data_IF_283659281624
#
_entry.id   IF_283659281624
#
_cell.length_a   1.000
_cell.length_b   1.000
_cell.length_c   1.000
_cell.angle_alpha   90.00
_cell.angle_beta   90.00
_cell.angle_gamma   90.00
#
_symmetry.space_group_name_H-M   'P 1'
#
loop_
_entity.id
_entity.type
_entity.pdbx_description
1 polymer ?
#
# COMPACT_ATOMS: atom_id res chain seq x y z
N UNK A 1 -23.37 -0.66 13.82
CA UNK A 1 -22.07 -1.87 14.16
C UNK A 1 -20.94 -1.53 13.82
N UNK A 2 -21.14 -1.01 12.19
CA UNK A 2 -19.08 -1.04 11.24
C UNK A 2 -18.55 -0.34 11.96
N UNK A 3 -18.89 0.76 12.64
CA UNK A 3 -18.00 1.83 13.45
C UNK A 3 -17.03 1.20 14.40
N UNK A 4 -17.63 0.81 15.30
CA UNK A 4 -17.46 -0.43 15.99
C UNK A 4 -15.74 -1.37 15.67
N UNK A 5 -16.69 -2.49 15.46
CA UNK A 5 -15.72 -3.31 14.16
C UNK A 5 -14.41 -2.27 13.58
N UNK A 6 -14.78 -1.36 13.32
CA UNK A 6 -13.42 -0.42 12.16
C UNK A 6 -12.65 -0.18 13.41
N UNK A 7 -13.26 0.81 14.49
CA UNK A 7 -12.20 0.94 15.63
C UNK A 7 -11.15 0.07 15.94
N UNK A 8 -12.12 -1.70 16.15
CA UNK A 8 -11.29 -2.02 17.07
C UNK A 8 -10.36 -2.53 16.45
N UNK A 9 -10.70 -2.84 15.02
CA UNK A 9 -9.23 -3.61 14.13
C UNK A 9 -8.36 -2.33 13.73
N UNK A 10 -8.62 -0.77 13.53
CA UNK A 10 -7.84 -0.14 13.45
C UNK A 10 -7.01 0.08 15.14
N UNK A 11 -7.42 0.12 16.48
CA UNK A 11 -6.25 -0.23 17.73
C UNK A 11 -5.81 -1.35 17.53
N UNK A 12 -6.11 -2.82 17.19
CA UNK A 12 -5.18 -3.59 16.99
C UNK A 12 -4.42 -3.38 15.69
N UNK A 13 -4.48 -3.25 14.56
CA UNK A 13 -3.33 -2.22 13.95
C UNK A 13 -2.29 -1.59 14.22
N UNK A 14 -2.75 -0.11 15.03
CA UNK A 14 -2.16 0.25 15.27
C UNK A 14 -0.86 0.11 16.90
N UNK A 15 -1.69 -1.03 17.85
CA UNK A 15 -0.88 -1.49 18.62
C UNK A 15 0.29 -2.70 17.81
N UNK A 16 0.06 -3.26 16.84
CA UNK A 16 1.45 -3.91 15.81
C UNK A 16 1.67 -3.12 15.16
N UNK A 17 1.95 -2.23 14.78
CA UNK A 17 1.98 -0.62 14.23
C UNK A 17 3.55 -0.49 15.49
N UNK A 18 3.06 0.12 16.44
CA UNK A 18 4.05 0.84 17.66
C UNK A 18 4.88 -0.45 18.19
N UNK A 19 4.46 -1.76 18.47
CA UNK A 19 5.28 -2.73 18.82
C UNK A 19 6.28 -3.27 17.54
N UNK A 20 6.11 -2.99 16.25
CA UNK A 20 6.73 -3.37 15.18
C UNK A 20 7.79 -2.04 15.03
N UNK A 21 7.56 -0.58 15.33
CA UNK A 21 7.99 0.23 15.48
C UNK A 21 9.00 0.11 16.77
N UNK A 22 9.18 -0.05 17.82
CA UNK A 22 9.34 -0.43 19.13
C UNK A 22 10.48 -1.43 18.81
N UNK A 23 10.20 -3.04 18.10
CA UNK A 23 11.37 -3.63 18.38
C UNK A 23 12.14 -3.06 17.47
N UNK A 24 11.74 -2.61 15.84
CA UNK A 24 12.87 -2.10 15.11
C UNK A 24 13.98 -0.88 15.29
N UNK A 25 13.30 -0.13 16.61
CA UNK A 25 14.13 0.66 17.67
C UNK A 25 15.18 0.21 18.13
N UNK A 26 15.01 -0.66 19.34
CA UNK A 26 15.36 -1.70 20.38
C UNK A 26 16.17 -2.25 19.59
N UNK A 27 16.17 -3.06 18.64
CA UNK A 27 16.82 -4.40 18.08
C UNK A 27 16.47 -5.24 18.83
N UNK A 28 15.35 -5.69 19.00
CA UNK A 28 14.43 -6.61 19.54
C UNK A 28 14.37 -7.33 18.69
N UNK A 29 14.91 -8.04 18.01
CA UNK A 29 15.08 -9.48 17.15
C UNK A 29 14.67 -10.35 18.23
N UNK A 30 13.60 -11.24 17.90
CA UNK A 30 13.16 -12.13 19.00
C UNK A 30 14.37 -12.97 18.32
N UNK A 31 14.71 -13.74 19.41
CA UNK A 31 15.61 -14.64 19.53
C UNK A 31 15.17 -15.71 18.39
N UNK A 32 13.96 -16.13 17.94
CA UNK A 32 13.46 -16.52 16.77
C UNK A 32 13.19 -15.61 16.01
N UNK A 33 13.29 -15.07 14.71
CA UNK A 33 12.82 -14.27 13.98
C UNK A 33 10.95 -14.16 13.37
N UNK A 34 10.51 -14.59 14.41
CA UNK A 34 9.50 -15.54 13.99
C UNK A 34 8.25 -14.28 13.35
N UNK A 35 8.30 -14.90 11.92
CA UNK A 35 7.60 -14.56 11.00
C UNK A 35 6.12 -14.16 11.46
N UNK A 36 5.95 -14.98 12.15
CA UNK A 36 4.03 -14.67 12.86
C UNK A 36 4.08 -13.04 13.12
N UNK A 37 4.24 -12.35 13.25
CA UNK A 37 4.66 -10.95 14.15
C UNK A 37 4.44 -10.08 12.56
N UNK A 38 4.85 -10.43 11.94
CA UNK A 38 5.38 -9.74 10.45
C UNK A 38 4.19 -10.04 9.79
N UNK A 39 3.41 -11.43 9.98
CA UNK A 39 2.07 -11.32 8.96
C UNK A 39 1.18 -11.24 9.33
N UNK A 40 1.01 -11.12 11.25
CA UNK A 40 0.12 -10.49 11.98
C UNK A 40 -0.09 -8.98 11.93
N UNK A 41 0.97 -8.41 11.80
CA UNK A 41 0.66 -6.60 11.10
C UNK A 41 0.18 -6.40 9.66
N UNK A 42 0.87 -7.09 8.77
CA UNK A 42 0.19 -7.42 7.21
C UNK A 42 -1.18 -7.46 6.82
N UNK A 43 -1.88 -8.72 7.62
CA UNK A 43 -3.15 -9.34 8.31
C UNK A 43 -4.38 -8.01 8.62
N UNK A 44 -3.51 -7.17 9.82
CA UNK A 44 -4.45 -6.01 10.15
C UNK A 44 -4.26 -4.91 9.50
N UNK A 45 -3.41 -4.73 8.85
CA UNK A 45 -3.23 -3.45 7.77
C UNK A 45 -4.03 -3.80 6.95
N UNK A 46 -4.52 -5.02 6.19
CA UNK A 46 -5.60 -5.50 4.93
C UNK A 46 -6.75 -5.29 5.75
N UNK A 47 -7.33 -5.52 6.40
CA UNK A 47 -8.21 -5.50 7.94
C UNK A 47 -8.61 -4.10 7.65
N UNK A 48 -7.76 -3.60 8.09
CA UNK A 48 -7.92 -2.04 8.49
C UNK A 48 -8.43 -0.92 7.02
N UNK A 49 -7.23 -1.74 6.08
CA UNK A 49 -8.06 -1.25 4.30
C UNK A 49 -9.61 -1.50 4.06
N UNK A 50 -9.52 -3.00 4.34
CA UNK A 50 -11.12 -3.19 4.07
C UNK A 50 -12.41 -3.02 4.62
N UNK A 51 -12.08 -2.66 6.18
CA UNK A 51 -13.10 -2.14 7.11
C UNK A 51 -13.30 -0.71 6.99
N UNK A 52 -12.43 -0.23 6.87
CA UNK A 52 -12.22 1.58 6.12
C UNK A 52 -13.10 1.94 5.01
N UNK A 53 -12.12 0.48 3.70
CA UNK A 53 -13.36 0.78 2.91
C UNK A 53 -14.95 0.71 3.15
N UNK A 54 -15.09 -0.44 3.83
CA UNK A 54 -16.40 -0.37 4.28
C UNK A 54 -17.63 0.45 4.49
N UNK A 55 -16.68 1.69 5.51
CA UNK A 55 -17.61 2.60 5.39
C UNK A 55 -17.87 3.34 4.62
N UNK A 56 -17.67 3.27 3.12
CA UNK A 56 -17.81 4.05 2.04
C UNK A 56 -18.97 3.11 0.95
N UNK A 57 -18.54 1.60 1.30
CA UNK A 57 -18.98 0.92 0.11
C UNK A 57 -19.72 -0.01 0.66
N UNK A 58 -20.70 -1.13 0.50
CA UNK A 58 -21.24 -2.28 0.92
C UNK A 58 -19.95 -3.36 0.72
N UNK A 59 -20.73 -3.99 2.27
CA UNK A 59 -19.40 -5.31 2.78
C UNK A 59 -18.94 -5.98 1.59
N UNK A 60 -19.89 -6.47 0.75
CA UNK A 60 -20.06 -7.40 -0.29
C UNK A 60 -18.69 -6.99 -1.18
N UNK A 61 -18.76 -5.55 -1.59
CA UNK A 61 -18.05 -5.08 -2.31
C UNK A 61 -16.31 -4.60 -2.15
N UNK A 62 -16.41 -3.89 -0.64
CA UNK A 62 -15.34 -3.91 -0.05
C UNK A 62 -14.24 -5.36 0.01
N UNK A 63 -14.84 -6.53 0.29
CA UNK A 63 -14.98 -7.79 0.39
C UNK A 63 -14.42 -8.58 -1.16
N UNK A 64 -15.05 -8.21 -2.10
CA UNK A 64 -15.47 -8.65 -3.49
C UNK A 64 -13.92 -7.68 -4.11
N UNK A 65 -13.95 -6.24 -3.84
CA UNK A 65 -12.22 -5.66 -4.18
C UNK A 65 -11.70 -5.97 -3.74
N UNK A 66 -10.88 -6.57 -2.54
CA UNK A 66 -9.83 -7.37 -1.74
C UNK A 66 -9.84 -8.72 -2.24
N UNK A 67 -10.63 -9.52 -2.59
CA UNK A 67 -10.30 -10.82 -3.00
C UNK A 67 -9.79 -10.96 -4.58
N UNK A 68 -10.36 -9.97 -5.54
CA UNK A 68 -9.93 -9.71 -6.59
C UNK A 68 -8.44 -9.19 -6.82
N UNK A 69 -8.28 -7.92 -5.96
CA UNK A 69 -6.95 -7.64 -5.89
C UNK A 69 -5.87 -8.47 -5.01
N UNK A 70 -5.81 -9.08 -4.13
CA UNK A 70 -5.47 -10.05 -3.48
C UNK A 70 -5.12 -11.29 -4.16
N UNK A 71 -6.34 -11.90 -4.54
CA UNK A 71 -6.37 -13.56 -5.13
C UNK A 71 -5.61 -13.23 -7.07
N UNK A 72 -5.89 -12.31 -7.41
CA UNK A 72 -4.91 -11.77 -9.15
C UNK A 72 -3.42 -11.34 -8.63
N UNK A 73 -3.00 -10.48 -7.54
CA UNK A 73 -1.78 -10.37 -7.51
C UNK A 73 -1.09 -11.66 -6.77
N UNK A 74 -1.80 -12.50 -5.95
CA UNK A 74 -1.05 -13.63 -5.44
C UNK A 74 -0.86 -14.62 -7.12
N UNK A 75 -1.66 -14.42 -7.86
CA UNK A 75 -1.43 -15.51 -9.56
C UNK A 75 -0.25 -14.99 -10.18
N UNK A 76 -0.25 -13.40 -9.94
CA UNK A 76 0.90 -12.42 -10.54
C UNK A 76 2.41 -12.93 -9.90
N UNK A 77 2.19 -13.09 -8.43
CA UNK A 77 3.38 -13.21 -7.75
C UNK A 77 4.04 -14.89 -8.18
N UNK A 78 3.29 -16.16 -8.23
CA UNK A 78 3.21 -17.39 -8.65
C UNK A 78 3.83 -17.36 -10.09
N UNK A 79 3.20 -16.45 -10.74
CA UNK A 79 3.80 -16.67 -12.00
C UNK A 79 5.40 -15.97 -12.18
N UNK A 80 5.32 -14.86 -11.52
CA UNK A 80 7.01 -14.09 -11.51
C UNK A 80 7.75 -15.02 -10.76
N UNK A 81 7.23 -16.22 -9.80
CA UNK A 81 8.69 -17.23 -9.42
C UNK A 81 9.33 -18.15 -10.76
N UNK A 82 7.70 -18.39 -11.48
CA UNK A 82 8.09 -19.55 -12.35
C UNK A 82 8.40 -19.04 -13.69
N UNK A 83 8.38 -17.54 -13.94
CA UNK A 83 8.96 -16.62 -15.30
C UNK A 83 9.96 -16.16 -15.27
N UNK A 84 9.84 -15.41 -14.13
CA UNK A 84 10.92 -14.35 -13.97
C UNK A 84 10.03 -13.01 -14.21
N UNK A 85 8.82 -13.10 -14.64
CA UNK A 85 8.27 -12.05 -15.25
C UNK A 85 6.80 -11.49 -14.44
N UNK A 86 6.14 -10.71 -14.05
CA UNK A 86 7.32 -9.06 -14.71
C UNK A 86 8.04 -8.76 -13.72
N UNK A 87 8.39 -9.51 -12.49
CA UNK A 87 9.09 -8.78 -11.83
C UNK A 87 10.30 -9.08 -11.53
N UNK A 88 11.28 -9.96 -11.98
CA UNK A 88 12.70 -10.50 -12.39
C UNK A 88 12.48 -11.92 -11.35
N UNK A 89 13.97 -12.38 -11.79
CA UNK A 89 14.25 -13.57 -10.80
C UNK A 89 13.76 -13.13 -9.35
N UNK A 90 12.91 -14.04 -8.30
CA UNK A 90 12.95 -13.65 -6.73
C UNK A 90 12.55 -14.76 -6.37
N UNK A 91 13.44 -14.70 -4.94
CA UNK A 91 13.02 -16.49 -3.87
C UNK A 91 12.50 -16.20 -2.70
N UNK A 92 11.53 -16.01 -2.52
CA UNK A 92 10.87 -15.93 -1.03
C UNK A 92 11.82 -16.79 -0.36
N UNK A 93 11.98 -15.83 0.84
CA UNK A 93 13.52 -16.54 2.00
C UNK A 93 11.73 -17.04 2.70
N UNK A 94 12.36 -17.89 3.90
CA UNK A 94 11.38 -17.86 5.14
C UNK A 94 11.17 -17.25 6.67
N UNK A 95 11.24 -15.62 6.31
CA UNK A 95 11.20 -14.99 6.96
C UNK A 95 9.32 -14.47 6.48
N UNK A 96 9.47 -14.41 5.65
CA UNK A 96 7.91 -13.74 5.39
C UNK A 96 6.70 -15.15 5.98
N UNK A 97 6.63 -15.60 6.92
CA UNK A 97 5.92 -16.66 7.46
C UNK A 97 6.17 -18.21 7.03
N UNK A 98 5.52 -19.26 7.81
CA UNK A 98 5.95 -20.52 7.34
C UNK A 98 5.54 -20.89 5.82
N UNK A 99 6.20 -20.63 5.47
CA UNK A 99 6.16 -21.06 3.63
C UNK A 99 7.71 -21.72 2.88
N UNK A 100 7.67 -22.76 2.59
CA UNK A 100 8.34 -23.55 1.69
C UNK A 100 9.24 -22.70 1.26
N UNK A 101 10.45 -22.55 1.03
CA UNK A 101 10.98 -21.93 -0.21
C UNK A 101 10.73 -22.26 -1.39
N UNK A 102 11.09 -20.64 -2.34
CA UNK A 102 10.15 -20.83 -3.43
C UNK A 102 8.81 -20.47 -3.38
N UNK A 103 7.65 -20.57 -2.10
CA UNK A 103 6.42 -20.59 -2.34
C UNK A 103 5.65 -18.92 -2.17
N UNK A 104 4.94 -18.47 -2.44
CA UNK A 104 4.31 -17.41 -2.73
C UNK A 104 3.98 -17.16 -0.99
N UNK A 105 4.65 -16.17 -0.38
CA UNK A 105 3.91 -16.38 1.40
C UNK A 105 2.63 -16.17 1.22
N UNK A 106 1.63 -16.75 1.88
CA UNK A 106 0.51 -16.21 2.22
C UNK A 106 -0.24 -14.85 2.54
N UNK A 107 1.13 -14.23 3.16
CA UNK A 107 0.87 -12.69 3.58
C UNK A 107 0.71 -11.82 2.24
N UNK A 108 1.49 -11.81 1.17
CA UNK A 108 1.78 -11.16 0.13
C UNK A 108 0.68 -10.67 -0.93
N UNK A 109 -0.81 -11.18 -0.47
CA UNK A 109 -1.23 -10.48 -0.95
C UNK A 109 -2.75 -9.76 -0.12
N UNK A 110 -1.91 -9.83 1.49
CA UNK A 110 -2.61 -8.80 1.97
C UNK A 110 -1.57 -7.20 2.01
N UNK A 111 -0.45 -7.71 0.81
CA UNK A 111 0.49 -6.06 0.72
C UNK A 111 -0.13 -5.39 -0.17
N UNK A 112 -0.48 -6.66 -1.11
CA UNK A 112 -0.97 -5.79 -2.19
C UNK A 112 -2.41 -5.26 -2.08
N UNK A 113 -3.35 -5.71 -1.38
CA UNK A 113 -4.24 -5.41 -0.84
C UNK A 113 -4.14 -3.52 0.16
N UNK A 114 -3.16 -3.96 0.59
CA UNK A 114 -2.81 -2.60 1.38
C UNK A 114 -2.51 -1.56 0.68
N UNK A 115 -1.65 -1.95 -0.61
CA UNK A 115 -0.47 -1.01 -1.35
C UNK A 115 -1.58 -0.41 -2.53
N UNK A 116 -2.56 -0.81 -2.87
CA UNK A 116 -3.76 -1.01 -4.07
C UNK A 116 -4.88 0.11 -3.56
N UNK A 117 -5.30 -0.79 -2.44
CA UNK A 117 -6.21 -0.03 -2.07
C UNK A 117 -5.97 1.29 -1.33
N UNK A 118 -5.56 1.26 -0.67
CA UNK A 118 -5.08 2.38 -0.04
C UNK A 118 -4.26 3.56 -1.36
N UNK A 119 -3.68 3.07 -2.17
CA UNK A 119 -3.34 3.75 -2.90
C UNK A 119 -4.07 5.02 -3.96
N UNK A 120 -5.13 4.36 -4.00
CA UNK A 120 -6.39 4.56 -4.81
C UNK A 120 -7.39 5.65 -3.80
N UNK A 121 -7.22 5.35 -2.56
CA UNK A 121 -8.28 5.89 -1.45
C UNK A 121 -7.22 7.73 -1.60
N UNK A 122 -5.76 7.03 -1.60
CA UNK A 122 -4.81 8.67 -1.61
C UNK A 122 -4.63 9.13 -2.85
N UNK A 123 -5.18 8.22 -4.13
CA UNK A 123 -5.07 8.82 -5.17
C UNK A 123 -6.36 10.11 -5.67
N UNK A 124 -7.55 9.19 -5.02
CA UNK A 124 -8.27 10.51 -5.27
C UNK A 124 -9.44 11.67 -4.05
N UNK A 125 -7.78 11.49 -2.95
CA UNK A 125 -8.08 12.37 -2.21
C UNK A 125 -6.98 13.57 -3.06
N UNK A 126 -5.77 13.65 -3.61
CA UNK A 126 -5.03 14.30 -4.14
C UNK A 126 -5.32 15.07 -5.50
N UNK A 127 -6.40 13.79 -6.30
CA UNK A 127 -7.46 14.09 -7.33
C UNK A 127 -8.14 14.74 -6.70
N UNK A 128 -9.06 15.17 -6.02
CA UNK A 128 -10.12 15.69 -5.79
C UNK A 128 -11.06 16.83 -6.22
N UNK A 129 -10.14 18.07 -6.22
CA UNK A 129 -10.37 19.25 -7.02
C UNK A 129 -10.55 19.17 -8.38
N UNK A 130 -10.44 17.65 -8.96
CA UNK A 130 -10.41 17.89 -10.52
C UNK A 130 -11.86 16.40 -10.59
N UNK A 131 -12.39 16.72 -9.83
CA UNK A 131 -13.77 15.34 -9.90
C UNK A 131 -14.24 15.57 -10.80
N UNK A 132 -14.82 16.93 -11.63
CA UNK A 132 -15.77 17.26 -12.52
C UNK A 132 -14.93 17.13 -13.84
N UNK A 133 -13.99 16.64 -14.37
CA UNK A 133 -13.48 16.08 -15.42
C UNK A 133 -13.51 15.39 -16.19
N UNK A 134 -14.57 14.57 -17.41
CA UNK A 134 -14.71 13.76 -17.63
C UNK A 134 -14.02 12.48 -17.81
N UNK A 135 -12.29 12.29 -17.69
CA UNK A 135 -11.58 11.66 -17.50
C UNK A 135 -10.90 11.28 -16.18
N UNK A 136 -11.75 11.77 -14.89
CA UNK A 136 -11.37 11.66 -13.22
C UNK A 136 -11.07 10.27 -13.05
N UNK A 137 -11.99 9.21 -13.11
CA UNK A 137 -11.47 7.55 -13.05
C UNK A 137 -10.12 7.12 -13.14
N UNK A 138 -10.16 7.77 -15.01
CA UNK A 138 -8.43 7.05 -15.39
C UNK A 138 -7.43 7.76 -14.86
N UNK A 139 -7.57 9.27 -14.51
CA UNK A 139 -6.38 9.61 -13.92
C UNK A 139 -6.64 8.68 -12.31
N UNK A 140 -7.32 9.12 -11.68
CA UNK A 140 -7.03 8.56 -10.48
C UNK A 140 -6.70 6.64 -10.69
N UNK A 141 -7.00 5.81 -11.50
CA UNK A 141 -6.41 4.42 -11.94
C UNK A 141 -4.71 4.78 -12.00
N UNK A 142 -4.23 5.87 -12.98
CA UNK A 142 -3.30 6.13 -13.21
C UNK A 142 -2.54 6.82 -12.28
N UNK A 143 -2.76 7.76 -11.60
CA UNK A 143 -2.29 7.85 -10.56
C UNK A 143 -1.82 6.68 -9.33
N UNK A 144 -2.57 6.33 -8.96
CA UNK A 144 -2.48 4.94 -7.97
C UNK A 144 -1.69 4.14 -8.21
N UNK A 145 -1.93 3.63 -9.75
CA UNK A 145 -0.82 2.76 -10.00
C UNK A 145 0.86 3.14 -9.91
N UNK A 146 0.85 4.71 -10.30
CA UNK A 146 2.19 5.46 -9.63
C UNK A 146 2.32 5.43 -8.58
N UNK A 147 1.39 5.50 -7.66
CA UNK A 147 1.88 5.59 -6.18
C UNK A 147 2.05 4.15 -5.58
N UNK A 148 1.46 2.78 -6.02
CA UNK A 148 1.57 1.76 -5.73
C UNK A 148 3.21 1.74 -5.94
N UNK A 149 3.86 1.69 -7.62
CA UNK A 149 5.21 1.66 -7.87
C UNK A 149 6.15 2.40 -6.95
N UNK A 150 6.08 3.62 -6.20
CA UNK A 150 6.54 4.62 -5.91
C UNK A 150 6.85 3.76 -4.22
N UNK A 151 5.26 3.05 -3.77
CA UNK A 151 5.58 2.51 -2.57
C UNK A 151 6.48 1.24 -2.79
N UNK A 152 6.75 0.80 -3.58
CA UNK A 152 6.96 -0.64 -4.17
C UNK A 152 8.22 -0.45 -3.78
N UNK A 153 9.02 0.60 -4.50
CA UNK A 153 10.59 1.13 -4.71
C UNK A 153 10.64 1.76 -3.12
N UNK A 154 10.06 2.00 -2.41
CA UNK A 154 10.39 2.80 -0.76
C UNK A 154 10.51 1.28 0.03
N UNK A 155 9.41 0.10 -0.06
CA UNK A 155 9.67 -1.20 0.25
C UNK A 155 10.53 -2.29 0.02
N UNK A 156 11.29 -2.03 -1.16
CA UNK A 156 11.89 -3.43 -1.84
C UNK A 156 13.76 -2.97 -0.91
N UNK A 157 14.19 -2.39 -0.70
CA UNK A 157 15.54 -2.03 0.49
C UNK A 157 15.03 -2.72 1.62
N UNK A 158 13.59 -2.71 2.27
CA UNK A 158 13.61 -2.93 3.20
C UNK A 158 13.09 -4.44 3.22
N UNK A 159 12.69 -4.95 2.36
CA UNK A 159 12.42 -6.37 2.25
C UNK A 159 13.40 -7.25 1.83
N UNK A 160 14.62 -6.40 0.82
CA UNK A 160 15.89 -7.33 0.28
C UNK A 160 16.38 -7.20 1.17
N UNK A 161 17.15 -5.78 1.83
CA UNK A 161 18.64 -5.53 2.48
C UNK A 161 17.94 -6.06 4.21
N UNK A 162 17.28 -5.31 4.44
CA UNK A 162 16.96 -5.48 6.29
C UNK A 162 16.06 -6.81 6.65
N UNK A 163 14.93 -6.84 6.22
CA UNK A 163 14.17 -8.10 6.66
C UNK A 163 14.41 -9.57 5.59
N UNK A 164 14.85 -9.48 4.64
CA UNK A 164 15.48 -10.25 4.00
C UNK A 164 14.36 -11.25 3.67
N UNK A 165 12.83 -10.59 3.12
CA UNK A 165 11.65 -11.50 2.78
C UNK A 165 12.01 -12.01 1.51
N UNK A 166 12.87 -11.06 0.74
CA UNK A 166 13.08 -12.22 -0.68
C UNK A 166 14.24 -11.80 -1.11
N UNK A 167 15.23 -12.62 -1.96
CA UNK A 167 16.35 -12.57 -2.81
C UNK A 167 15.94 -12.19 -3.98
N UNK A 168 16.13 -10.84 -4.51
CA UNK A 168 16.52 -10.57 -5.95
C UNK A 168 17.72 -11.18 -6.47
N UNK A 169 17.31 -11.87 -7.87
CA UNK A 169 18.37 -12.11 -8.77
C UNK A 169 18.64 -11.72 -9.25
N UNK A 170 20.41 -11.37 -9.51
CA UNK A 170 20.58 -10.15 -10.60
C UNK A 170 19.87 -10.11 -11.99
N UNK A 171 19.72 -8.84 -11.90
CA UNK A 171 18.81 -8.54 -13.74
C UNK A 171 19.74 -8.41 -14.54
N UNK A 172 19.57 -8.88 -15.69
CA UNK A 172 20.28 -8.42 -16.96
C UNK A 172 20.55 -7.31 -17.30
N UNK A 173 19.98 -6.63 -16.43
CA UNK A 173 19.56 -5.10 -17.27
C UNK A 173 19.90 -4.27 -16.15
N UNK A 174 20.98 -3.96 -16.29
CA UNK A 174 21.90 -2.72 -15.26
C UNK A 174 21.12 -1.44 -14.99
N UNK A 175 19.86 -1.64 -14.82
CA UNK A 175 18.40 -0.39 -14.73
C UNK A 175 18.84 -0.18 -13.00
N UNK A 176 20.07 -0.64 -12.24
CA UNK A 176 19.98 -0.51 -10.72
C UNK A 176 20.75 1.00 -10.55
N UNK A 177 19.73 1.79 -10.12
CA UNK A 177 20.05 3.41 -9.78
C UNK A 177 19.81 3.28 -8.27
N UNK A 178 20.94 3.48 -7.48
CA UNK A 178 20.91 3.48 -5.76
C UNK A 178 20.69 1.70 -5.33
N UNK A 179 21.20 1.14 -6.08
CA UNK A 179 20.69 -0.26 -5.89
C UNK A 179 18.97 -1.13 -5.59
N UNK A 180 18.41 0.38 -6.53
CA UNK A 180 16.84 -0.28 -6.54
C UNK A 180 16.65 -0.50 -8.25
N UNK A 181 16.27 -1.64 -9.09
CA UNK A 181 15.77 -2.18 -10.39
C UNK A 181 14.53 -0.88 -10.38
N UNK A 182 14.67 -0.25 -11.16
CA UNK A 182 13.90 0.88 -11.97
C UNK A 182 12.57 0.52 -12.34
N UNK A 183 12.67 -1.29 -13.05
CA UNK A 183 12.00 -2.20 -13.23
C UNK A 183 10.91 -2.53 -12.28
N UNK A 184 11.42 -2.85 -11.14
CA UNK A 184 10.14 -2.35 -9.81
C UNK A 184 9.06 -1.54 -9.74
N UNK A 185 9.61 -0.06 -9.96
CA UNK A 185 8.67 0.81 -10.35
C UNK A 185 7.54 0.53 -11.13
N UNK A 186 7.93 0.16 -12.32
CA UNK A 186 7.08 0.29 -13.81
C UNK A 186 6.57 -1.34 -13.48
N UNK A 187 6.70 -2.42 -13.30
CA UNK A 187 6.28 -3.52 -13.27
C UNK A 187 5.01 -3.89 -12.15
N UNK A 188 5.50 -3.03 -10.97
CA UNK A 188 4.74 -2.91 -9.93
C UNK A 188 3.44 -1.91 -10.58
N UNK A 189 3.67 -0.74 -10.92
CA UNK A 189 2.63 -0.11 -11.39
C UNK A 189 1.52 -0.58 -12.41
N UNK A 190 2.62 -1.40 -13.36
CA UNK A 190 1.34 -1.70 -14.74
C UNK A 190 0.44 -2.93 -13.46
N UNK A 191 1.47 -3.82 -13.11
CA UNK A 191 0.30 -4.73 -12.04
C UNK A 191 -0.79 -4.05 -11.66
N UNK A 192 -0.44 -3.27 -10.97
CA UNK A 192 -1.39 -2.33 -10.11
C UNK A 192 -2.56 -1.64 -10.57
N UNK A 193 -2.22 -1.26 -12.15
CA UNK A 193 -3.13 -0.42 -12.96
C UNK A 193 -3.96 -1.86 -13.48
N UNK A 194 -3.56 -2.99 -13.67
CA UNK A 194 -4.27 -3.88 -14.44
C UNK A 194 -5.42 -4.36 -13.08
N UNK A 195 -4.60 -4.83 -11.30
CA UNK A 195 -5.67 -4.90 -10.50
C UNK A 195 -6.29 -4.24 -10.49
N UNK A 196 -6.02 -2.40 -10.48
CA UNK A 196 -7.30 -1.76 -9.95
C UNK A 196 -8.25 -1.81 -11.42
N UNK A 197 -7.88 -1.99 -12.42
CA UNK A 197 -8.95 -2.14 -13.03
C UNK A 197 -9.79 -3.17 -13.10
N UNK A 198 -9.57 -4.45 -12.69
CA UNK A 198 -10.25 -5.68 -12.94
C UNK A 198 -10.83 -5.27 -11.42
N UNK A 199 -10.74 -4.71 -10.35
CA UNK A 199 -11.47 -4.53 -8.85
C UNK A 199 -12.46 -3.21 -9.02
N UNK A 200 -12.60 -1.97 -10.31
CA UNK A 200 -13.28 -1.45 -10.82
C UNK A 200 -14.19 -1.47 -10.52
N UNK A 201 -15.33 -2.13 -11.21
CA UNK A 201 -16.48 -2.92 -10.82
C UNK A 201 -16.99 -2.71 -9.72
N UNK A 202 -16.28 -3.15 -8.62
CA UNK A 202 -16.41 -3.62 -7.30
C UNK A 202 -16.09 -2.70 -6.56
N UNK A 203 -15.50 -0.91 -6.94
CA UNK A 203 -15.59 0.14 -6.49
C UNK A 203 -15.98 0.94 -6.73
N UNK A 204 -16.83 0.92 -7.46
CA UNK A 204 -17.89 2.16 -8.22
C UNK A 204 -19.05 1.98 -7.16
N UNK A 205 -19.46 2.92 -6.54
CA UNK A 205 -20.59 3.23 -6.00
C UNK A 205 -21.97 3.27 -6.55
N UNK A 206 -23.15 2.07 -6.97
CA UNK A 206 -24.00 2.30 -7.57
C UNK A 206 -24.99 3.82 -7.11
N UNK A 207 -24.55 4.24 -5.80
CA UNK A 207 -25.47 5.22 -5.78
C UNK A 207 -24.36 6.55 -5.42
N UNK A 208 -24.70 7.51 -6.09
CA UNK A 208 -23.69 8.81 -6.22
C UNK A 208 -24.23 9.68 -4.66
N UNK A 209 -23.74 9.01 -3.58
CA UNK A 209 -23.70 10.07 -2.12
C UNK A 209 -22.65 10.95 -2.16
N UNK A 210 -22.84 12.03 -1.93
CA UNK A 210 -22.12 13.62 -1.53
C UNK A 210 -21.49 12.37 -0.20
N UNK A 211 -19.86 12.50 -0.05
CA UNK A 211 -19.15 11.49 0.56
C UNK A 211 -18.53 12.80 1.32
N UNK A 212 -17.82 13.09 2.49
CA UNK A 212 -16.85 13.47 3.44
C UNK A 212 -15.52 13.10 2.65
N UNK A 213 -14.54 13.75 2.92
CA UNK A 213 -13.14 13.20 2.30
C UNK A 213 -12.63 12.37 3.37
N UNK A 214 -11.93 11.19 2.79
CA UNK A 214 -11.59 10.21 3.58
C UNK A 214 -9.83 10.20 3.87
N UNK A 215 -9.50 10.51 5.18
CA UNK A 215 -7.79 10.71 5.58
C UNK A 215 -7.71 9.05 5.65
N UNK A 216 -8.66 8.11 6.22
CA UNK A 216 -8.31 6.91 6.47
C UNK A 216 -7.11 6.39 5.50
N UNK A 217 -7.34 5.84 4.55
CA UNK A 217 -6.26 5.75 3.19
C UNK A 217 -4.90 6.18 3.65
N UNK A 218 -5.12 7.33 3.77
CA UNK A 218 -3.47 8.66 3.50
C UNK A 218 -3.14 8.28 5.09
N UNK A 219 -3.66 7.98 6.01
CA UNK A 219 -3.11 7.85 7.45
C UNK A 219 -2.81 6.59 7.22
N UNK A 220 -3.27 5.33 7.13
CA UNK A 220 -2.26 4.36 6.86
C UNK A 220 -1.72 4.08 5.66
N UNK A 221 -1.27 5.03 5.16
CA UNK A 221 -0.16 5.12 4.06
C UNK A 221 0.91 5.61 4.88
N UNK A 222 0.78 6.86 5.48
CA UNK A 222 1.79 7.45 6.23
C UNK A 222 2.56 6.75 7.16
N UNK A 223 1.83 5.98 7.75
CA UNK A 223 2.26 5.33 8.89
C UNK A 223 2.46 3.74 8.13
N UNK A 224 2.58 3.05 7.73
CA UNK A 224 3.11 2.25 7.30
C UNK A 224 4.65 2.59 6.41
N UNK A 225 4.53 4.00 5.45
CA UNK A 225 6.11 4.43 4.78
C UNK A 225 6.68 5.04 6.59
N UNK A 226 6.03 5.59 7.40
CA UNK A 226 6.93 5.95 8.49
C UNK A 226 7.66 4.72 9.15
N UNK A 227 7.24 3.75 8.89
CA UNK A 227 7.85 2.09 9.77
C UNK A 227 8.97 2.33 8.43
N UNK A 228 8.66 2.06 7.35
CA UNK A 228 9.93 1.51 6.19
C UNK A 228 10.91 2.94 6.38
N UNK A 229 10.28 3.87 6.18
CA UNK A 229 11.39 5.04 6.66
C UNK A 229 12.37 4.93 8.13
N UNK A 230 11.85 4.40 9.36
CA UNK A 230 12.50 4.29 10.35
C UNK A 230 13.45 2.86 10.43
N UNK A 231 13.25 2.08 9.77
CA UNK A 231 13.64 0.75 9.44
C UNK A 231 15.08 1.29 8.79
N UNK A 232 14.78 1.96 7.75
CA UNK A 232 15.81 2.25 6.70
C UNK A 232 17.04 3.54 7.73
N UNK A 233 16.47 4.20 8.32
CA UNK A 233 17.37 5.03 9.11
C UNK A 233 17.97 3.95 10.23
N UNK A 234 17.60 3.40 10.73
CA UNK A 234 18.08 2.02 11.84
C UNK A 234 18.97 0.94 11.06
N UNK A 235 19.16 0.90 9.68
CA UNK A 235 20.07 0.28 9.09
C UNK A 235 21.18 1.24 8.18
N UNK A 236 20.99 2.57 8.61
CA UNK A 236 22.03 3.60 7.91
C UNK A 236 22.08 3.58 6.53
N UNK A 237 20.70 3.36 5.80
CA UNK A 237 20.37 3.31 4.47
C UNK A 237 19.53 4.93 4.16
N UNK A 238 20.38 5.67 4.81
CA UNK A 238 20.07 7.08 4.92
C UNK A 238 19.87 8.30 3.62
N UNK A 239 20.25 7.52 2.30
CA UNK A 239 19.80 7.76 0.94
C UNK A 239 18.79 7.38 0.41
N UNK A 240 18.01 6.06 0.95
CA UNK A 240 16.68 5.58 0.81
C UNK A 240 15.46 5.97 1.65
N UNK A 241 15.74 6.08 3.23
CA UNK A 241 15.00 6.84 4.07
C UNK A 241 14.83 8.24 3.44
N UNK A 242 16.05 9.51 3.21
CA UNK A 242 15.64 10.73 2.75
C UNK A 242 14.86 10.49 1.42
N UNK A 243 15.15 9.51 0.51
CA UNK A 243 14.06 9.63 -0.77
C UNK A 243 12.94 9.00 -0.58
N UNK A 244 12.69 7.92 0.44
CA UNK A 244 11.54 7.59 1.25
C UNK A 244 10.62 8.35 1.64
N UNK A 245 11.47 9.25 2.30
CA UNK A 245 10.87 10.73 2.92
C UNK A 245 10.23 11.75 2.13
N UNK A 246 11.07 12.43 1.50
CA UNK A 246 10.68 13.32 0.79
C UNK A 246 9.30 12.82 -0.39
N UNK A 247 9.65 11.63 -0.69
CA UNK A 247 7.96 11.03 -1.25
C UNK A 247 6.91 11.12 -0.83
N UNK A 248 7.41 10.57 0.65
CA UNK A 248 5.78 10.67 1.36
C UNK A 248 5.50 12.18 2.06
N UNK A 249 6.51 12.90 1.90
CA UNK A 249 6.62 14.14 2.25
C UNK A 249 5.23 15.39 1.05
N UNK A 250 5.83 14.85 0.12
CA UNK A 250 5.35 15.44 -1.28
C UNK A 250 4.32 14.89 -1.50
N UNK A 251 3.57 13.54 -1.22
CA UNK A 251 2.36 13.04 -1.58
C UNK A 251 1.31 13.55 -0.14
N UNK A 252 2.06 13.44 0.30
CA UNK A 252 1.29 14.04 2.29
C UNK A 252 0.36 15.72 1.70
N UNK A 253 1.64 16.53 1.06
CA UNK A 253 1.23 17.48 0.93
C UNK A 253 0.13 18.16 -0.36
N UNK A 254 0.33 17.17 -1.11
CA UNK A 254 -0.66 16.94 -2.36
C UNK A 254 -1.82 16.57 -1.70
N UNK A 255 -1.90 14.90 -1.12
CA UNK A 255 -3.32 14.99 -0.21
C UNK A 255 -3.83 15.92 0.55
N UNK A 256 -3.28 16.08 1.12
CA UNK A 256 -3.72 17.60 2.60
C UNK A 256 -4.49 18.91 1.85
N UNK A 257 -3.64 19.29 0.49
CA UNK A 257 -4.43 20.32 -0.26
C UNK A 257 -5.19 19.63 -1.16
N UNK A 258 -5.81 18.65 -1.45
CA UNK A 258 -6.64 18.30 -2.27
C UNK A 258 -7.88 18.11 -1.38
N UNK A 259 -7.84 17.58 -0.19
CA UNK A 259 -8.58 17.48 1.03
C UNK A 259 -8.65 18.81 1.40
N UNK A 260 -8.05 19.93 1.85
CA UNK A 260 -8.64 21.57 2.22
C UNK A 260 -9.26 21.92 1.17
N UNK A 261 -8.97 21.84 0.06
CA UNK A 261 -9.73 22.70 -1.48
C UNK A 261 -11.13 22.73 -1.13
N UNK A 262 -11.45 21.30 -1.04
CA UNK A 262 -12.88 21.05 -1.35
C UNK A 262 -13.61 21.77 0.18
N UNK A 263 -13.09 22.35 1.22
CA UNK A 263 -13.70 22.36 2.39
C UNK A 263 -14.09 24.07 2.75
N UNK A 264 -12.83 24.70 1.55
CA UNK A 264 -13.21 26.23 1.12
C UNK A 264 -14.00 26.55 0.38
N UNK A 265 -14.29 25.36 -0.71
CA UNK A 265 -15.18 25.57 -1.59
C UNK A 265 -17.09 25.53 -0.25
N UNK A 266 -17.36 24.09 -0.29
CA UNK A 266 -17.91 24.09 0.64
C UNK A 266 -18.64 25.25 1.83
N UNK A 267 -17.20 26.21 2.26
CA UNK A 267 -18.04 27.10 2.78
C UNK A 267 -18.32 28.46 2.11
N UNK A 268 -17.86 28.66 0.92
CA UNK A 268 -18.56 29.91 0.16
C UNK A 268 -20.27 29.18 -0.47
N UNK A 269 -20.32 28.11 -0.39
CA UNK A 269 -21.13 27.18 -0.84
C UNK A 269 -22.94 27.72 -0.06
N UNK A 270 -22.11 27.83 1.47
CA UNK A 270 -22.80 28.07 2.70
C UNK A 270 -23.86 28.96 2.84
N UNK A 271 -22.42 30.04 2.55
CA UNK A 271 -22.51 31.69 2.32
C UNK A 271 -23.42 32.51 1.86
N UNK A 272 -23.65 31.62 0.86
CA UNK A 272 -24.44 32.34 -0.25
C UNK A 272 -26.19 31.85 -0.36
N UNK A 273 -26.62 30.79 0.66
CA UNK A 273 -27.48 30.40 0.37
C UNK A 273 -28.35 31.17 1.96
#
# INVERSE_FOLDING_TARGET
MTARLHGAVLVLFLLALVAQGVATLLDLSPPSRDPAFECVFWILASACTVTGLHRRLPLQQALGAAAWVGGLAWLVELASLRFSIPFGPRAFLGSLGASPPNTVPAVIPCVWIVMVLNARGVARLILRPWRKTTYYGFWVLGLASVLVGLFAVAMEPFASLTKRYWATGGTRVPTSVLGIDGLVFLSRSVVAACLLGFATPWLIHKQPVKQSPDLHPWILWVLIHGLLILDSLRHELWTLAVLAGGMLGFVSLCALRGAYWVRAEMALETDRN
#
